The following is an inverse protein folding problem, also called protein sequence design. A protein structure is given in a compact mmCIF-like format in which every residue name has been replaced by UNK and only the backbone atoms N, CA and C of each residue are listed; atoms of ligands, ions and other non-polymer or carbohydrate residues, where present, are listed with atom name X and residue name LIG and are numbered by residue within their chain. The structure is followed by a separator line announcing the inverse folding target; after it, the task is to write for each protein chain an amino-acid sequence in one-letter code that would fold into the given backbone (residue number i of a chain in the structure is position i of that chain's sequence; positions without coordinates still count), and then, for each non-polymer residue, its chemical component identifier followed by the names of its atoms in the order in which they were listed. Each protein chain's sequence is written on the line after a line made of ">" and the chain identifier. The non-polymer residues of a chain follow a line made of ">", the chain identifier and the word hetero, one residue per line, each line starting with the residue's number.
data_IF_119789353551
#
_entry.id   IF_119789353551
#
_cell.length_a   1.000
_cell.length_b   1.000
_cell.length_c   1.000
_cell.angle_alpha   90.00
_cell.angle_beta   90.00
_cell.angle_gamma   90.00
#
_symmetry.space_group_name_H-M   'P 1'
#
loop_
_entity.id
_entity.type
_entity.pdbx_description
1 polymer ?
#
# COMPACT_ATOMS: atom_id res chain seq x y z
N UNK A 1 -16.26 -11.03 11.36
CA UNK A 1 -16.14 -9.70 10.24
C UNK A 1 -14.59 -8.99 9.86
N UNK A 2 -14.31 -8.44 8.68
CA UNK A 2 -13.38 -7.76 8.51
C UNK A 2 -13.99 -6.28 8.90
N UNK A 3 -13.08 -5.60 10.29
CA UNK A 3 -13.14 -3.96 10.25
C UNK A 3 -12.99 -2.88 9.31
N UNK A 4 -11.89 -3.37 8.47
CA UNK A 4 -11.54 -2.97 6.79
C UNK A 4 -13.00 -2.83 5.99
N UNK A 5 -13.49 -3.92 5.47
CA UNK A 5 -15.10 -3.37 4.62
C UNK A 5 -15.83 -3.03 5.11
N UNK A 6 -16.15 -2.78 6.80
CA UNK A 6 -16.93 -2.12 7.44
C UNK A 6 -17.23 -0.56 7.29
N UNK A 7 -15.65 -0.43 7.33
CA UNK A 7 -14.93 1.24 7.22
C UNK A 7 -14.80 1.50 5.69
N UNK A 8 -15.04 0.93 4.75
CA UNK A 8 -15.39 1.26 3.16
C UNK A 8 -16.92 0.81 2.84
N UNK A 9 -17.71 0.41 3.68
CA UNK A 9 -19.01 0.28 3.09
C UNK A 9 -19.09 -1.11 2.28
N UNK A 10 -18.66 -1.64 2.46
CA UNK A 10 -18.38 -3.07 1.20
C UNK A 10 -18.64 -3.85 2.11
N UNK A 11 -20.13 -4.49 1.64
CA UNK A 11 -20.25 -6.23 1.68
C UNK A 11 -18.96 -6.94 2.47
N UNK A 12 -18.62 -7.78 3.23
CA UNK A 12 -17.72 -8.40 3.36
C UNK A 12 -18.13 -9.90 2.92
N UNK A 13 -18.89 -10.67 2.36
CA UNK A 13 -19.31 -11.47 1.68
C UNK A 13 -18.71 -11.14 0.26
N UNK A 14 -19.22 -9.85 -0.37
CA UNK A 14 -19.46 -10.09 -2.21
C UNK A 14 -17.48 -9.55 -2.59
N UNK A 15 -16.72 -8.94 -1.21
CA UNK A 15 -15.46 -8.94 -1.13
C UNK A 15 -14.83 -10.21 -1.64
N UNK A 16 -15.26 -11.49 -0.73
CA UNK A 16 -15.13 -12.45 -0.64
C UNK A 16 -14.81 -13.09 -1.93
N UNK A 17 -16.47 -13.34 -2.32
CA UNK A 17 -16.72 -13.43 -3.54
C UNK A 17 -15.92 -13.32 -4.69
N UNK A 18 -15.52 -12.16 -5.01
CA UNK A 18 -15.06 -11.50 -5.88
C UNK A 18 -13.32 -11.87 -5.88
N UNK A 19 -13.04 -11.81 -4.54
CA UNK A 19 -11.38 -12.21 -4.24
C UNK A 19 -11.21 -13.36 -4.77
N UNK A 20 -12.18 -14.47 -3.97
CA UNK A 20 -11.76 -16.04 -4.40
C UNK A 20 -12.14 -16.41 -5.84
N UNK A 21 -13.07 -15.32 -6.86
CA UNK A 21 -13.05 -15.50 -8.29
C UNK A 21 -11.72 -15.08 -8.67
N UNK A 22 -10.86 -14.11 -8.41
CA UNK A 22 -9.86 -13.85 -9.19
C UNK A 22 -8.75 -14.50 -8.76
N UNK A 23 -8.62 -15.30 -7.37
CA UNK A 23 -7.40 -16.11 -6.94
C UNK A 23 -7.71 -17.56 -7.65
N UNK A 24 -9.36 -18.22 -8.09
CA UNK A 24 -9.58 -19.15 -8.62
C UNK A 24 -9.08 -19.00 -9.85
N UNK A 25 -9.48 -17.94 -10.64
CA UNK A 25 -9.29 -18.00 -12.06
C UNK A 25 -7.73 -17.73 -12.27
N UNK A 26 -6.66 -17.26 -11.46
CA UNK A 26 -5.75 -17.19 -11.72
C UNK A 26 -4.60 -18.54 -11.06
N UNK A 27 -5.15 -19.08 -10.44
CA UNK A 27 -4.71 -20.52 -9.77
C UNK A 27 -5.01 -21.43 -11.40
N UNK A 28 -6.12 -21.18 -12.19
CA UNK A 28 -6.47 -21.87 -13.46
C UNK A 28 -5.33 -21.77 -14.85
N UNK A 29 -5.29 -20.30 -14.63
CA UNK A 29 -4.09 -19.57 -15.83
C UNK A 29 -3.08 -20.57 -15.32
N UNK A 30 -2.98 -20.32 -14.15
CA UNK A 30 -1.18 -20.79 -13.59
C UNK A 30 -1.15 -21.76 -14.44
N UNK A 31 -1.84 -23.52 -13.65
CA UNK A 31 -1.71 -24.69 -14.20
C UNK A 31 -2.10 -24.63 -15.62
N UNK A 32 -2.75 -23.96 -16.28
CA UNK A 32 -2.36 -24.04 -17.80
C UNK A 32 -1.28 -23.71 -18.29
N UNK A 33 -0.89 -22.87 -17.68
CA UNK A 33 0.40 -22.55 -18.11
C UNK A 33 1.72 -23.28 -17.56
N UNK A 34 1.60 -23.94 -17.09
CA UNK A 34 2.71 -24.70 -16.64
C UNK A 34 2.20 -26.44 -17.04
N UNK A 35 1.65 -26.33 -17.67
CA UNK A 35 1.80 -27.52 -18.40
C UNK A 35 1.99 -27.46 -20.09
N UNK A 36 1.93 -26.03 -20.69
CA UNK A 36 2.52 -26.07 -22.07
C UNK A 36 3.71 -25.89 -22.28
N UNK A 37 4.07 -26.35 -23.54
CA UNK A 37 5.45 -26.57 -23.94
C UNK A 37 5.99 -25.32 -24.32
N UNK A 38 5.07 -23.96 -24.90
CA UNK A 38 5.52 -23.35 -25.80
C UNK A 38 5.51 -22.27 -24.53
N UNK A 39 6.15 -22.05 -24.01
CA UNK A 39 6.24 -20.83 -22.72
C UNK A 39 7.01 -19.60 -23.37
N UNK A 40 7.06 -19.08 -24.21
CA UNK A 40 7.67 -17.82 -25.07
C UNK A 40 6.50 -16.99 -25.11
N UNK A 41 5.47 -17.68 -25.91
CA UNK A 41 3.88 -17.00 -26.63
C UNK A 41 2.89 -16.79 -26.09
N UNK A 42 3.12 -17.59 -24.56
CA UNK A 42 2.16 -17.56 -23.59
C UNK A 42 2.74 -16.58 -22.53
N UNK A 43 3.56 -16.51 -22.06
CA UNK A 43 4.28 -15.45 -21.80
C UNK A 43 3.72 -13.83 -22.06
N UNK A 44 3.62 -13.24 -22.98
CA UNK A 44 3.68 -12.10 -23.51
C UNK A 44 1.62 -11.69 -23.61
N UNK A 45 1.04 -12.82 -23.76
CA UNK A 45 -0.54 -12.97 -23.77
C UNK A 45 -1.26 -13.31 -22.69
N UNK A 46 -0.84 -14.25 -22.13
CA UNK A 46 -1.70 -14.07 -20.86
C UNK A 46 -0.77 -14.11 -19.38
N UNK A 47 0.31 -14.00 -19.43
CA UNK A 47 1.05 -13.57 -18.63
C UNK A 47 0.26 -12.08 -17.55
N UNK A 48 0.02 -11.00 -18.33
CA UNK A 48 -0.41 -9.48 -17.72
C UNK A 48 -1.80 -10.34 -16.79
N UNK A 49 -2.46 -11.07 -17.05
CA UNK A 49 -3.93 -11.35 -16.77
C UNK A 49 -3.69 -12.21 -15.59
N UNK A 50 -2.70 -13.27 -15.25
CA UNK A 50 -1.85 -13.95 -14.31
C UNK A 50 -1.94 -13.11 -13.49
N UNK A 51 -1.31 -12.38 -13.96
CA UNK A 51 -0.09 -10.80 -12.38
C UNK A 51 -1.82 -10.32 -12.13
N UNK A 52 -2.16 -9.43 -12.99
CA UNK A 52 -3.55 -8.97 -12.24
C UNK A 52 -4.59 -9.42 -11.48
N UNK A 53 -4.93 -10.58 -11.75
CA UNK A 53 -5.82 -11.20 -11.01
C UNK A 53 -5.13 -11.57 -9.52
N UNK A 54 -3.85 -12.73 -9.66
CA UNK A 54 -3.21 -12.55 -8.48
C UNK A 54 -3.28 -11.47 -7.61
N UNK A 55 -2.68 -10.22 -8.09
CA UNK A 55 -3.11 -8.83 -7.34
C UNK A 55 -4.59 -8.57 -6.97
N UNK A 56 -5.24 -8.40 -7.90
CA UNK A 56 -6.75 -8.00 -7.33
C UNK A 56 -7.20 -9.39 -6.17
N UNK A 57 -6.89 -10.31 -6.62
CA UNK A 57 -7.23 -11.23 -5.50
C UNK A 57 -6.35 -10.88 -3.70
N UNK A 58 -5.34 -10.66 -3.92
CA UNK A 58 -4.41 -10.52 -2.67
C UNK A 58 -4.76 -8.58 -2.09
N UNK A 59 -5.21 -8.03 -3.01
CA UNK A 59 -5.92 -6.50 -2.71
C UNK A 59 -7.56 -6.51 -1.94
N UNK A 60 -8.20 -7.54 -2.12
CA UNK A 60 -9.03 -7.91 -1.70
C UNK A 60 -8.99 -8.90 -0.29
N UNK A 61 -8.23 -10.05 -0.49
CA UNK A 61 -7.87 -10.40 0.81
C UNK A 61 -7.04 -9.45 1.67
N UNK A 62 -6.30 -9.08 1.45
CA UNK A 62 -5.59 -7.50 2.25
C UNK A 62 -6.94 -6.58 3.15
N UNK A 63 -7.81 -6.71 2.55
CA UNK A 63 -8.98 -6.28 3.41
C UNK A 63 -10.09 -7.17 3.90
N UNK A 64 -9.70 -8.61 3.92
CA UNK A 64 -10.22 -9.46 4.84
C UNK A 64 -9.73 -9.75 6.22
N UNK A 65 -8.58 -10.76 5.19
CA UNK A 65 -7.16 -11.21 6.02
C UNK A 65 -5.64 -11.13 5.39
N UNK A 66 -5.79 -9.63 6.54
CA UNK A 66 -4.34 -9.10 5.84
C UNK A 66 -2.80 -9.81 5.72
N UNK A 67 -3.02 -11.06 6.93
CA UNK A 67 -1.90 -12.05 6.31
C UNK A 67 -2.15 -12.79 5.87
N UNK A 68 -3.03 -13.43 5.27
CA UNK A 68 -3.13 -14.83 3.92
C UNK A 68 -3.17 -14.08 2.84
N UNK A 69 -3.27 -12.31 2.63
CA UNK A 69 -3.03 -11.77 1.56
C UNK A 69 -1.27 -11.97 1.12
N UNK A 70 -0.24 -11.68 2.01
CA UNK A 70 0.77 -12.20 1.37
C UNK A 70 1.19 -12.89 0.47
N UNK A 71 0.95 -14.30 0.34
CA UNK A 71 1.23 -15.34 -0.17
C UNK A 71 0.49 -14.81 -1.80
N UNK A 72 -0.62 -14.48 -1.93
CA UNK A 72 -1.02 -13.69 -2.48
C UNK A 72 -0.38 -12.88 -3.50
N UNK A 73 0.18 -11.83 -2.88
CA UNK A 73 0.92 -10.24 -3.16
C UNK A 73 2.20 -11.08 -4.41
N UNK A 74 2.66 -12.33 -3.02
CA UNK A 74 4.16 -12.92 -3.66
C UNK A 74 4.62 -13.33 -5.05
N UNK A 75 2.84 -14.14 -5.34
CA UNK A 75 2.72 -14.37 -6.44
C UNK A 75 2.61 -13.60 -8.11
N UNK A 76 1.67 -12.18 -7.64
CA UNK A 76 1.54 -11.57 -8.44
C UNK A 76 3.19 -10.99 -8.90
N UNK A 77 3.81 -10.44 -7.59
CA UNK A 77 4.91 -9.96 -8.05
C UNK A 77 5.72 -11.27 -8.81
N UNK A 78 5.93 -12.39 -8.28
CA UNK A 78 7.04 -13.33 -9.49
C UNK A 78 6.07 -13.16 -10.90
N UNK A 79 4.80 -13.15 -10.97
CA UNK A 79 4.09 -12.96 -12.46
C UNK A 79 4.58 -11.83 -13.41
N UNK A 80 4.24 -10.52 -12.57
CA UNK A 80 4.93 -9.38 -13.07
C UNK A 80 6.85 -9.60 -13.30
N UNK A 81 7.21 -9.99 -12.24
CA UNK A 81 8.86 -10.27 -12.80
C UNK A 81 9.00 -10.66 -14.18
N UNK A 82 8.44 -11.82 -14.16
CA UNK A 82 8.58 -12.45 -15.30
C UNK A 82 8.05 -11.67 -16.73
N UNK A 83 7.07 -10.91 -16.32
CA UNK A 83 6.90 -10.00 -17.27
C UNK A 83 7.82 -8.57 -17.46
N UNK A 84 8.82 -9.21 -16.90
CA UNK A 84 10.02 -7.30 -16.72
C UNK A 84 8.90 -6.19 -16.68
N UNK A 85 7.90 -6.33 -15.55
CA UNK A 85 6.90 -5.35 -15.42
C UNK A 85 7.16 -4.67 -13.76
N UNK A 86 7.92 -3.28 -14.14
CA UNK A 86 8.56 -3.09 -12.57
C UNK A 86 7.82 -3.03 -11.39
N UNK A 87 6.44 -3.21 -11.60
CA UNK A 87 5.51 -3.35 -10.20
C UNK A 87 5.65 -4.73 -9.48
N UNK A 88 6.37 -5.23 -10.26
CA UNK A 88 6.72 -6.41 -8.92
C UNK A 88 7.20 -6.26 -7.83
N UNK A 89 7.81 -5.44 -7.85
CA UNK A 89 8.76 -4.82 -6.41
C UNK A 89 7.54 -4.03 -5.39
N UNK A 90 6.64 -3.38 -6.26
CA UNK A 90 5.24 -2.95 -5.43
C UNK A 90 4.16 -3.86 -4.87
N UNK A 91 4.05 -5.07 -5.57
CA UNK A 91 3.66 -6.57 -5.12
C UNK A 91 4.58 -6.97 -4.17
N UNK A 92 5.84 -7.60 -4.50
CA UNK A 92 6.63 -7.74 -3.36
C UNK A 92 6.79 -7.37 -2.09
N UNK A 93 6.70 -6.43 -1.52
CA UNK A 93 6.99 -5.24 -0.80
C UNK A 93 6.11 -5.88 -0.13
N UNK A 94 3.97 -5.27 -0.84
CA UNK A 94 2.82 -5.78 0.34
C UNK A 94 3.06 -7.16 0.22
N UNK A 95 3.78 -8.11 -0.31
CA UNK A 95 3.78 -9.38 0.23
C UNK A 95 5.26 -10.42 1.04
N UNK A 96 5.51 -9.12 1.21
CA UNK A 96 6.64 -8.84 2.14
C UNK A 96 8.03 -9.98 1.44
N UNK A 97 7.91 -10.26 0.50
CA UNK A 97 9.32 -10.97 0.01
C UNK A 97 10.61 -10.15 -0.35
N UNK A 98 11.52 -10.37 0.50
CA UNK A 98 12.16 -9.63 1.00
C UNK A 98 13.55 -10.62 -0.20
N UNK A 99 13.85 -11.81 -0.58
CA UNK A 99 14.16 -12.61 -1.44
C UNK A 99 14.37 -12.45 -2.32
N UNK A 100 12.99 -12.02 -3.15
CA UNK A 100 12.30 -11.78 -4.30
C UNK A 100 12.95 -9.98 -4.64
N UNK A 101 12.60 -8.92 -4.04
CA UNK A 101 13.20 -7.85 -3.80
C UNK A 101 14.94 -7.86 -3.83
N UNK A 102 15.50 -8.84 -3.21
CA UNK A 102 17.00 -8.76 -3.30
C UNK A 102 17.70 -9.20 -4.44
N UNK A 103 16.60 -10.27 -5.52
CA UNK A 103 17.70 -10.88 -6.53
C UNK A 103 17.74 -9.39 -7.85
N UNK A 104 17.24 -8.81 -7.57
CA UNK A 104 17.42 -7.68 -8.72
C UNK A 104 18.90 -7.12 -8.67
N UNK A 105 19.68 -7.51 -9.76
CA UNK A 105 21.00 -6.48 -10.17
C UNK A 105 21.50 -5.06 -9.55
N UNK A 106 21.85 -4.43 -8.81
CA UNK A 106 21.77 -3.24 -8.27
C UNK A 106 22.32 -2.28 -9.28
N UNK A 107 21.72 -1.95 -10.27
CA UNK A 107 21.76 -1.06 -11.52
C UNK A 107 21.99 0.42 -10.58
N UNK A 108 21.16 0.32 -9.58
CA UNK A 108 21.19 2.01 -8.64
C UNK A 108 22.43 1.79 -7.72
N UNK A 109 22.55 1.02 -7.48
CA UNK A 109 23.91 0.87 -6.27
C UNK A 109 25.21 1.33 -6.67
N UNK A 110 25.24 1.38 -8.25
CA UNK A 110 26.31 2.25 -9.06
C UNK A 110 26.63 3.38 -8.40
N UNK A 111 27.69 4.44 -8.20
CA UNK A 111 27.64 5.26 -8.20
C UNK A 111 27.39 6.59 -9.24
N UNK A 112 26.83 5.84 -10.26
CA UNK A 112 26.32 6.84 -11.66
C UNK A 112 24.65 7.14 -11.14
N UNK A 113 24.50 7.54 -10.21
CA UNK A 113 22.80 8.02 -10.09
C UNK A 113 22.69 9.17 -10.87
N UNK A 114 23.21 9.85 -12.04
CA UNK A 114 23.20 11.15 -12.53
C UNK A 114 21.85 11.67 -12.75
N UNK A 115 22.07 12.78 -13.08
CA UNK A 115 20.68 13.55 -13.21
C UNK A 115 20.04 13.26 -14.61
N UNK A 116 20.51 13.05 -15.41
CA UNK A 116 20.33 12.38 -16.70
C UNK A 116 19.89 11.48 -16.87
N UNK A 117 20.14 9.98 -15.70
CA UNK A 117 19.81 9.08 -15.52
C UNK A 117 18.45 9.16 -15.00
N UNK A 118 17.89 9.69 -13.78
CA UNK A 118 17.22 10.12 -12.84
C UNK A 118 16.11 10.80 -13.69
N UNK A 119 16.52 11.37 -14.75
CA UNK A 119 15.39 12.46 -15.83
C UNK A 119 14.94 11.25 -16.92
N UNK A 120 15.86 9.63 -17.40
CA UNK A 120 15.44 9.05 -18.58
C UNK A 120 14.73 8.15 -17.75
N UNK A 121 14.28 7.99 -16.08
CA UNK A 121 13.48 6.57 -15.83
C UNK A 121 12.02 7.04 -15.36
N UNK A 122 11.06 6.48 -16.14
CA UNK A 122 9.82 7.19 -15.83
C UNK A 122 9.76 7.09 -14.58
N UNK A 123 8.21 7.58 -13.94
CA UNK A 123 7.97 8.60 -12.76
C UNK A 123 7.63 7.20 -12.01
N UNK A 124 6.83 6.22 -12.25
CA UNK A 124 6.48 4.94 -12.13
C UNK A 124 7.83 3.88 -11.57
N UNK A 125 8.49 3.78 -12.63
CA UNK A 125 10.03 2.87 -12.37
C UNK A 125 10.58 3.46 -11.02
N UNK A 126 11.11 4.60 -10.90
CA UNK A 126 11.87 5.81 -9.97
C UNK A 126 10.99 5.44 -8.68
N UNK A 127 9.81 5.49 -8.90
CA UNK A 127 8.81 5.32 -7.09
C UNK A 127 8.86 3.80 -6.79
N UNK A 128 8.67 2.81 -7.69
CA UNK A 128 8.74 1.51 -7.59
C UNK A 128 10.20 1.21 -6.88
N UNK A 129 10.96 1.67 -7.35
CA UNK A 129 12.43 1.45 -7.29
C UNK A 129 12.85 2.04 -5.79
N UNK A 130 12.47 3.70 -5.68
CA UNK A 130 12.58 4.12 -4.10
C UNK A 130 11.74 3.45 -3.01
N UNK A 131 10.63 3.11 -3.27
CA UNK A 131 9.87 1.94 -2.34
C UNK A 131 10.42 1.08 -2.18
N UNK A 132 11.17 0.14 -3.16
CA UNK A 132 12.33 -0.71 -3.16
C UNK A 132 13.23 -1.12 -2.05
N UNK A 133 13.93 0.09 -2.27
CA UNK A 133 15.03 0.32 -1.65
C UNK A 133 14.94 0.78 0.00
N UNK A 134 13.76 1.80 0.03
CA UNK A 134 13.30 1.89 1.30
C UNK A 134 12.85 0.64 2.20
N UNK A 135 12.39 -0.07 1.97
CA UNK A 135 11.72 -1.48 2.17
C UNK A 135 13.62 -2.32 2.59
N UNK A 136 14.01 -2.56 1.59
CA UNK A 136 15.15 -3.44 1.35
C UNK A 136 16.42 -2.65 2.94
N UNK A 137 16.39 -1.14 2.78
CA UNK A 137 17.27 -0.34 3.79
C UNK A 137 17.09 -0.86 4.89
N UNK A 138 15.53 -1.17 5.46
CA UNK A 138 15.20 -1.63 6.95
C UNK A 138 15.84 -3.06 7.23
N UNK A 139 14.99 -3.54 6.08
CA UNK A 139 15.63 -5.35 6.42
C UNK A 139 17.20 -5.35 6.44
N UNK A 140 18.58 -5.34 5.61
CA UNK A 140 19.85 -4.86 5.17
C UNK A 140 20.35 -3.78 4.99
N UNK A 141 21.28 -3.57 5.58
CA UNK A 141 21.84 -2.00 5.94
C UNK A 141 22.60 -1.81 4.47
N UNK A 142 22.75 -3.15 3.55
CA UNK A 142 23.61 -2.82 2.30
C UNK A 142 22.87 -1.69 1.39
N UNK A 143 21.43 -1.60 1.52
CA UNK A 143 20.72 -0.90 0.61
C UNK A 143 20.55 0.96 0.94
N UNK A 144 20.99 0.94 2.49
CA UNK A 144 21.19 2.17 2.93
C UNK A 144 21.19 3.45 2.19
N UNK A 145 22.39 3.29 1.81
CA UNK A 145 23.38 4.54 0.81
C UNK A 145 22.51 4.46 -0.68
N UNK A 146 22.17 3.44 -1.07
CA UNK A 146 21.59 3.11 -2.45
C UNK A 146 20.09 4.22 -2.03
N UNK A 147 19.46 4.11 -1.08
CA UNK A 147 17.99 4.49 -0.99
C UNK A 147 18.58 6.03 -0.43
N UNK A 148 19.40 6.49 0.25
CA UNK A 148 19.82 7.80 0.40
C UNK A 148 19.98 8.75 -0.74
N UNK A 149 20.78 7.87 -1.28
CA UNK A 149 21.32 9.09 -3.00
C UNK A 149 19.92 8.64 -3.41
N UNK A 150 19.21 7.91 -4.01
CA UNK A 150 18.14 8.09 -4.51
C UNK A 150 16.87 9.11 -4.11
N UNK A 151 16.84 9.33 -2.60
CA UNK A 151 15.76 10.17 -2.37
C UNK A 151 16.45 11.31 -2.57
N UNK A 152 17.57 11.42 -2.23
CA UNK A 152 18.31 12.41 -2.21
C UNK A 152 18.29 13.17 -4.13
N UNK A 153 18.33 12.80 -4.53
CA UNK A 153 18.26 13.10 -5.81
C UNK A 153 17.23 13.15 -6.53
N UNK A 154 15.68 12.77 -5.57
CA UNK A 154 14.31 12.68 -6.48
C UNK A 154 13.81 14.23 -5.13
N UNK A 155 14.65 14.59 -4.40
CA UNK A 155 14.22 15.65 -4.08
C UNK A 155 14.91 16.98 -4.09
N UNK A 156 16.09 16.89 -4.93
CA UNK A 156 16.79 17.68 -5.64
C UNK A 156 15.93 17.88 -7.05
N UNK A 157 15.28 17.06 -8.21
CA UNK A 157 14.97 17.02 -8.78
C UNK A 157 13.39 17.93 -9.37
N UNK A 158 13.43 19.14 -9.41
CA UNK A 158 11.95 19.85 -9.57
C UNK A 158 11.04 19.10 -10.15
N UNK A 159 11.40 18.65 -11.85
CA UNK A 159 10.74 17.84 -12.54
C UNK A 159 10.14 16.49 -11.72
N UNK A 160 10.96 16.00 -11.58
CA UNK A 160 10.71 14.69 -10.85
C UNK A 160 10.02 14.61 -10.16
N UNK A 161 9.77 15.44 -8.85
CA UNK A 161 8.88 15.64 -7.17
C UNK A 161 7.72 16.23 -7.73
N UNK A 162 7.65 16.76 -9.20
CA UNK A 162 6.35 17.27 -9.61
C UNK A 162 5.54 16.14 -10.34
N UNK A 163 6.07 15.67 -10.72
CA UNK A 163 5.26 13.82 -11.46
C UNK A 163 4.89 13.09 -10.80
N UNK A 164 3.71 12.89 -10.96
CA UNK A 164 2.71 11.98 -10.63
C UNK A 164 3.35 10.43 -10.96
N UNK A 165 3.11 9.45 -10.15
CA UNK A 165 3.23 7.79 -9.86
C UNK A 165 2.33 7.88 -9.68
N UNK A 166 2.14 5.78 -10.06
CA UNK A 166 1.38 5.11 -9.66
C UNK A 166 0.23 5.28 -10.62
N UNK A 167 -0.99 4.22 -10.25
CA UNK A 167 -2.77 4.53 -10.94
C UNK A 167 -3.31 5.52 -10.22
N UNK A 168 -3.08 6.37 -9.17
CA UNK A 168 -3.68 7.62 -8.60
C UNK A 168 -2.51 8.77 -9.06
N UNK A 169 -2.06 8.30 -9.94
CA UNK A 169 -0.91 9.83 -10.67
C UNK A 169 -0.24 10.60 -9.15
N UNK A 170 -0.19 10.11 -8.00
CA UNK A 170 -0.06 11.02 -6.49
C UNK A 170 1.48 11.54 -7.03
N UNK A 171 1.91 12.71 -6.64
CA UNK A 171 2.65 13.53 -6.64
C UNK A 171 3.98 12.65 -5.89
N UNK A 172 5.51 12.28 -6.79
CA UNK A 172 6.27 10.97 -6.32
C UNK A 172 7.14 12.29 -4.88
N UNK A 173 6.90 13.23 -4.69
CA UNK A 173 7.40 14.03 -3.62
C UNK A 173 6.36 13.78 -2.34
N UNK A 174 5.52 13.28 -1.89
CA UNK A 174 4.57 12.42 -1.49
C UNK A 174 4.74 11.49 -0.50
N UNK A 175 5.09 10.52 -1.80
CA UNK A 175 5.67 9.04 -1.66
C UNK A 175 7.15 9.40 -0.26
N UNK A 176 8.14 10.19 -1.11
CA UNK A 176 9.21 10.46 -1.05
C UNK A 176 9.30 11.18 0.68
N UNK A 177 8.30 11.91 1.00
CA UNK A 177 8.12 12.59 2.00
C UNK A 177 8.02 11.41 3.19
N UNK A 178 6.61 10.85 2.93
CA UNK A 178 6.19 10.13 3.87
C UNK A 178 7.03 9.01 3.80
N UNK A 179 8.22 8.20 3.47
CA UNK A 179 9.03 7.17 3.67
C UNK A 179 10.12 7.68 4.36
N UNK A 180 10.85 8.65 4.38
CA UNK A 180 11.47 9.35 4.58
C UNK A 180 11.76 9.84 6.01
N UNK A 181 10.91 10.56 6.60
CA UNK A 181 10.81 11.39 8.18
C UNK A 181 10.25 10.30 8.93
N UNK A 182 9.99 8.85 9.02
CA UNK A 182 9.92 8.52 10.17
C UNK A 182 11.70 7.64 10.80
N UNK A 183 12.33 8.20 10.29
CA UNK A 183 13.84 7.77 10.56
C UNK A 183 14.51 8.80 11.66
N UNK A 184 14.12 9.87 11.25
CA UNK A 184 15.00 11.24 11.93
C UNK A 184 14.44 11.84 13.18
N UNK A 185 12.92 11.19 13.25
CA UNK A 185 12.36 12.21 14.60
C UNK A 185 11.41 10.66 14.99
N UNK A 186 12.18 9.78 15.96
CA UNK A 186 11.15 9.17 16.60
C UNK A 186 9.78 9.53 16.93
N UNK A 187 8.89 8.58 16.54
CA UNK A 187 7.49 9.02 17.05
C UNK A 187 6.82 9.55 18.15
N UNK A 188 7.99 10.06 19.00
CA UNK A 188 7.85 11.29 20.24
C UNK A 188 7.38 12.56 19.67
N UNK A 189 7.79 12.73 18.40
CA UNK A 189 7.66 14.52 17.93
C UNK A 189 6.27 14.06 16.44
N UNK A 190 5.61 14.88 16.76
CA UNK A 190 3.85 15.68 16.14
C UNK A 190 4.50 15.74 14.61
N UNK A 191 5.06 14.95 13.66
CA UNK A 191 5.60 15.10 12.67
C UNK A 191 5.56 14.10 11.53
N UNK A 192 5.11 12.63 11.97
CA UNK A 192 5.09 11.70 11.31
C UNK A 192 3.75 11.77 10.90
N UNK A 193 2.83 11.78 11.64
CA UNK A 193 1.37 12.34 10.80
C UNK A 193 1.03 13.87 9.61
N UNK A 194 2.04 14.38 10.05
CA UNK A 194 1.92 15.82 9.43
C UNK A 194 2.07 15.29 7.67
N UNK A 195 3.22 14.32 7.29
CA UNK A 195 4.06 13.21 6.72
C UNK A 195 3.15 12.47 5.77
N UNK A 196 2.52 11.70 6.74
CA UNK A 196 1.51 10.75 5.91
C UNK A 196 0.19 11.41 5.45
N UNK A 197 0.05 11.99 6.10
CA UNK A 197 -1.93 12.64 5.82
C UNK A 197 -1.87 13.22 4.87
N UNK A 198 -0.75 13.88 4.11
CA UNK A 198 -1.19 14.58 2.38
C UNK A 198 -1.37 13.40 1.59
N UNK A 199 -0.55 12.30 1.83
CA UNK A 199 -0.31 11.04 0.84
C UNK A 199 -1.96 9.82 1.47
N UNK A 200 -2.14 9.58 2.44
CA UNK A 200 -3.67 9.17 2.42
C UNK A 200 -4.57 10.10 2.53
N UNK A 201 -4.76 11.17 2.04
CA UNK A 201 -5.76 11.95 1.52
C UNK A 201 -5.95 11.90 0.22
N UNK A 202 -4.54 12.27 -0.92
CA UNK A 202 -4.57 12.04 -2.08
C UNK A 202 -5.28 10.37 -2.52
N UNK A 203 -4.88 9.08 -1.47
CA UNK A 203 -5.29 7.98 -1.87
C UNK A 203 -6.61 7.95 -1.55
N UNK A 204 -7.60 8.36 -0.13
CA UNK A 204 -8.60 8.48 -0.32
C UNK A 204 -9.60 8.88 -1.30
N UNK A 205 -9.23 10.79 -1.99
CA UNK A 205 -9.79 10.83 -2.51
C UNK A 205 -10.37 10.07 -3.84
N UNK A 206 -9.62 8.92 -4.76
CA UNK A 206 -10.50 8.11 -5.35
C UNK A 206 -11.32 7.26 -5.18
N UNK A 207 -11.32 6.70 -3.49
CA UNK A 207 -12.29 6.18 -2.93
C UNK A 207 -13.61 6.62 -2.35
N UNK A 208 -13.52 7.98 -2.38
CA UNK A 208 -14.60 8.81 -1.98
C UNK A 208 -15.26 9.44 -3.77
N UNK A 209 -14.60 9.00 -4.83
CA UNK A 209 -15.04 9.38 -5.48
C UNK A 209 -15.60 8.08 -6.22
N UNK A 210 -15.42 7.29 -5.97
CA UNK A 210 -15.64 5.63 -6.51
C UNK A 210 -16.84 5.47 -5.72
N UNK A 211 -17.03 5.52 -4.62
CA UNK A 211 -18.33 5.57 -3.00
C UNK A 211 -19.22 6.44 -3.82
N UNK A 212 -18.92 7.57 -4.62
CA UNK A 212 -19.99 8.56 -5.05
C UNK A 212 -21.32 7.71 -6.40
N UNK A 213 -20.62 6.73 -6.83
CA UNK A 213 -21.11 5.32 -7.81
C UNK A 213 -21.75 4.50 -6.45
N UNK A 214 -22.46 4.24 -5.85
CA UNK A 214 -22.76 3.05 -4.92
C UNK A 214 -22.94 1.63 -5.63
N UNK A 215 -23.43 1.55 -6.98
CA UNK A 215 -23.82 0.59 -7.55
C UNK A 215 -22.06 -0.31 -7.64
N UNK A 216 -21.62 0.19 -8.23
CA UNK A 216 -20.26 -0.45 -8.83
C UNK A 216 -19.41 -0.21 -7.60
N UNK A 217 -19.14 0.66 -6.52
CA UNK A 217 -18.35 0.63 -5.18
C UNK A 217 -19.12 -0.84 -4.84
N UNK A 218 -20.37 -0.85 -4.29
CA UNK A 218 -20.89 -2.06 -3.55
C UNK A 218 -20.91 -3.78 -3.92
N UNK A 219 -20.64 -3.55 -5.59
CA UNK A 219 -20.50 -4.43 -6.11
C UNK A 219 -19.36 -4.88 -6.57
N UNK A 220 -18.35 -3.90 -6.24
CA UNK A 220 -17.09 -3.92 -6.53
C UNK A 220 -16.72 -4.57 -8.50
N UNK A 221 -17.67 -3.68 -8.93
CA UNK A 221 -17.88 -3.72 -10.59
C UNK A 221 -16.68 -2.80 -11.55
N UNK A 222 -15.95 -3.09 -12.04
CA UNK A 222 -15.50 -2.52 -13.15
C UNK A 222 -13.75 -2.14 -12.73
N UNK A 223 -13.12 -1.10 -12.92
CA UNK A 223 -11.63 -1.03 -12.58
C UNK A 223 -11.56 -0.60 -11.33
N UNK A 224 -12.49 -0.56 -10.31
CA UNK A 224 -12.30 -0.39 -8.98
C UNK A 224 -11.38 -0.77 -7.93
N UNK A 225 -10.27 -0.65 -7.74
CA UNK A 225 -9.86 -0.62 -6.24
C UNK A 225 -9.81 0.22 -5.27
N UNK A 226 -10.27 -0.76 -3.83
CA UNK A 226 -10.84 -0.50 -2.87
C UNK A 226 -9.25 -0.06 -1.89
N UNK A 227 -7.94 -0.43 -2.02
CA UNK A 227 -7.02 -0.64 -1.76
C UNK A 227 -5.67 -0.32 -2.87
N UNK A 228 -5.22 0.99 -3.00
CA UNK A 228 -4.10 1.14 -4.21
C UNK A 228 -2.53 0.67 -3.93
N UNK A 229 -2.09 -0.39 -4.57
CA UNK A 229 -0.89 -1.28 -3.93
C UNK A 229 0.10 -0.77 -3.54
N UNK A 230 0.64 0.80 -4.44
CA UNK A 230 1.60 1.70 -4.14
C UNK A 230 1.41 2.26 -2.37
N UNK A 231 0.18 2.60 -2.04
CA UNK A 231 -0.10 3.24 -1.00
C UNK A 231 0.07 2.28 0.12
N UNK A 232 -0.40 0.68 -0.13
CA UNK A 232 -0.18 -0.36 0.65
C UNK A 232 1.03 -0.45 1.19
N UNK A 233 2.01 -0.21 -0.03
CA UNK A 233 3.64 -0.76 0.13
C UNK A 233 4.67 0.41 0.81
N UNK A 234 3.88 2.08 0.42
CA UNK A 234 4.15 3.02 1.27
C UNK A 234 3.92 3.19 2.48
N UNK A 235 2.83 2.94 2.91
CA UNK A 235 2.15 2.02 4.30
C UNK A 235 3.24 0.96 4.75
N UNK A 236 3.46 0.26 4.18
CA UNK A 236 3.91 -1.16 5.40
C UNK A 236 5.58 -0.62 5.17
N UNK A 237 6.19 0.03 4.27
CA UNK A 237 7.59 1.08 4.23
C UNK A 237 7.56 1.78 5.27
N UNK A 238 6.62 2.07 5.91
CA UNK A 238 6.05 3.42 6.78
C UNK A 238 6.22 2.48 7.98
N UNK A 239 5.04 1.64 8.45
CA UNK A 239 4.93 0.44 9.81
C UNK A 239 6.35 0.31 9.87
N UNK A 240 7.01 -0.91 8.94
CA UNK A 240 8.35 -1.66 9.51
C UNK A 240 9.09 -0.50 10.19
N UNK A 241 9.46 0.49 9.48
CA UNK A 241 9.90 1.98 10.28
C UNK A 241 9.78 2.40 11.49
N UNK A 242 8.76 2.36 11.81
CA UNK A 242 7.74 3.14 12.79
C UNK A 242 7.79 2.46 13.62
N UNK A 243 7.22 1.26 13.96
CA UNK A 243 7.16 -0.18 14.69
C UNK A 243 7.64 -0.25 15.83
N UNK A 244 8.88 0.15 15.40
CA UNK A 244 10.19 0.40 16.76
C UNK A 244 9.97 1.08 17.73
N UNK A 245 8.59 1.70 17.65
CA UNK A 245 8.31 2.87 18.84
C UNK A 245 7.07 2.52 19.31
N UNK A 246 6.79 2.60 20.37
CA UNK A 246 5.80 2.04 21.43
C UNK A 246 4.55 3.03 20.89
N UNK A 247 3.26 2.65 20.57
CA UNK A 247 2.31 3.90 20.77
C UNK A 247 2.16 4.36 19.48
N UNK A 248 2.81 4.29 18.44
CA UNK A 248 2.58 5.19 17.07
C UNK A 248 1.40 5.27 16.44
N UNK A 249 0.46 3.89 16.11
CA UNK A 249 -0.40 4.14 15.63
C UNK A 249 -1.17 4.86 16.16
N UNK A 250 -1.44 4.23 17.72
CA UNK A 250 -2.91 4.97 18.62
C UNK A 250 -2.63 6.69 18.92
N UNK A 251 -1.42 7.17 18.25
CA UNK A 251 -0.88 8.85 18.54
C UNK A 251 -1.38 9.03 17.15
N UNK A 252 -1.35 8.33 16.07
CA UNK A 252 -1.48 8.60 14.52
C UNK A 252 -3.11 8.70 14.08
N UNK A 253 -3.82 7.87 14.57
CA UNK A 253 -5.01 7.99 14.35
C UNK A 253 -6.10 8.86 15.01
N UNK A 254 -5.41 9.21 16.41
CA UNK A 254 -5.97 10.38 17.42
C UNK A 254 -5.68 11.63 16.87
N UNK A 255 -4.75 11.92 15.73
CA UNK A 255 -4.31 13.43 16.25
C UNK A 255 -4.47 13.60 14.19
N UNK A 256 -5.30 12.75 13.16
CA UNK A 256 -5.49 13.08 12.17
C UNK A 256 -7.13 13.88 12.08
N UNK A 257 -7.52 14.65 11.45
CA UNK A 257 -8.76 14.76 11.09
C UNK A 257 -9.19 14.45 9.68
N UNK A 258 -9.13 13.05 9.51
CA UNK A 258 -9.56 12.80 8.26
C UNK A 258 -10.09 11.39 8.38
N UNK A 259 -10.87 11.24 7.69
CA UNK A 259 -11.80 10.20 7.61
C UNK A 259 -11.59 8.86 7.84
N UNK A 260 -11.69 7.85 8.26
CA UNK A 260 -11.47 6.61 8.67
C UNK A 260 -10.92 5.69 7.96
N UNK A 261 -11.60 5.51 6.29
CA UNK A 261 -11.30 5.05 5.61
C UNK A 261 -9.59 5.78 4.73
N UNK A 262 -9.83 6.86 4.65
CA UNK A 262 -8.17 7.35 4.49
C UNK A 262 -6.89 6.59 5.65
N UNK A 263 -6.95 5.97 6.54
CA UNK A 263 -6.62 4.86 7.48
C UNK A 263 -6.36 4.21 7.43
N UNK A 264 -7.45 3.09 6.30
CA UNK A 264 -7.42 1.61 5.98
C UNK A 264 -6.16 1.14 5.01
N UNK A 265 -5.38 1.67 4.29
CA UNK A 265 -4.32 1.22 4.27
C UNK A 265 -3.41 1.10 4.93
N UNK A 266 -3.35 1.99 5.70
CA UNK A 266 -1.89 2.19 7.08
C UNK A 266 -2.42 0.78 7.84
N UNK A 267 -3.38 1.04 8.47
CA UNK A 267 -4.21 -0.34 9.06
C UNK A 267 -3.84 -1.44 8.52
N UNK A 268 -4.36 -2.07 7.27
CA UNK A 268 -4.28 -3.26 6.33
C UNK A 268 -2.21 -3.20 6.48
N UNK A 269 -1.61 -2.40 6.12
CA UNK A 269 -0.12 -2.51 6.62
C UNK A 269 0.69 -2.86 7.67
N UNK A 270 0.18 -2.76 8.50
CA UNK A 270 -0.06 -2.77 10.27
C UNK A 270 -0.28 -4.25 10.31
N UNK A 271 -1.45 -4.75 9.58
CA UNK A 271 -2.13 -6.29 10.06
C UNK A 271 -0.83 -6.89 9.29
N UNK A 272 -0.73 -6.35 8.06
CA UNK A 272 0.00 -7.15 7.23
C UNK A 272 1.66 -8.01 7.99
N UNK A 273 2.36 -6.58 8.49
CA UNK A 273 3.51 -6.40 9.18
C UNK A 273 3.56 -7.70 10.70
N UNK A 274 2.92 -7.05 11.14
CA UNK A 274 2.47 -7.92 12.35
C UNK A 274 2.67 -9.45 12.47
N UNK A 275 3.46 -10.05 12.74
CA UNK A 275 3.97 -11.65 12.67
C UNK A 275 4.87 -11.73 11.75
N UNK A 276 5.67 -10.82 11.33
CA UNK A 276 6.59 -10.88 10.60
C UNK A 276 7.89 -11.29 11.37
N UNK A 277 9.09 -11.89 11.00
CA UNK A 277 9.98 -12.26 11.55
C UNK A 277 11.32 -10.85 11.51
N UNK A 278 11.02 -10.09 10.96
CA UNK A 278 11.19 -8.69 11.29
C UNK A 278 11.08 -7.79 12.46
N UNK A 279 9.91 -8.12 13.30
CA UNK A 279 9.74 -7.92 14.73
C UNK A 279 10.43 -8.79 15.49
N UNK A 280 11.54 -8.63 15.68
CA UNK A 280 12.74 -9.45 16.54
C UNK A 280 11.67 -9.01 17.98
N UNK A 281 10.85 -10.34 18.38
CA UNK A 281 10.58 -10.73 19.71
C UNK A 281 9.64 -9.40 20.66
N UNK A 282 8.73 -8.13 20.34
CA UNK A 282 7.81 -7.49 20.31
C UNK A 282 6.77 -8.01 20.37
N UNK A 283 5.77 -8.87 21.36
CA UNK A 283 4.44 -9.29 20.90
C UNK A 283 3.92 -7.93 21.36
N UNK A 284 3.15 -7.76 20.50
CA UNK A 284 2.30 -5.87 20.72
C UNK A 284 0.64 -6.89 20.17
N UNK A 285 0.80 -7.31 21.64
CA UNK A 285 -1.05 -7.81 21.82
C UNK A 285 -1.91 -5.91 21.83
N UNK A 286 -2.35 -6.03 20.30
CA UNK A 286 -3.04 -5.17 20.14
C UNK A 286 -4.77 -5.56 20.88
N UNK A 287 -5.33 -5.16 22.29
CA UNK A 287 -6.17 -4.83 22.26
C UNK A 287 -7.63 -4.50 21.42
N UNK A 288 -7.98 -4.99 21.24
CA UNK A 288 -9.00 -3.91 20.19
C UNK A 288 -9.75 -2.49 20.97
N UNK A 289 -9.31 -1.24 20.49
CA UNK A 289 -9.74 -0.17 21.26
C UNK A 289 -10.50 -0.03 20.88
N UNK A 290 -11.99 -0.60 21.19
CA UNK A 290 -13.27 0.24 20.88
C UNK A 290 -13.55 1.49 21.09
N UNK A 291 -13.73 2.32 20.54
CA UNK A 291 -14.18 4.15 20.91
C UNK A 291 -15.12 4.30 22.21
N UNK A 292 -15.25 3.89 23.16
CA UNK A 292 -16.04 4.04 24.39
C UNK A 292 -16.44 5.04 24.41
N UNK A 293 -16.56 6.05 23.75
CA UNK A 293 -17.22 7.69 23.90
C UNK A 293 -18.64 7.84 24.20
N UNK A 294 -19.13 8.22 25.24
CA UNK A 294 -20.86 8.76 25.27
C UNK A 294 -20.97 9.20 23.99
N UNK A 295 -22.18 9.25 23.20
CA UNK A 295 -22.92 10.11 21.75
C UNK A 295 -23.23 11.16 22.68
N UNK A 296 -23.08 12.23 23.01
CA UNK A 296 -23.24 13.09 23.31
C UNK A 296 -24.52 13.74 22.16
N UNK A 297 -25.97 13.22 22.81
CA UNK A 297 -26.52 13.70 21.97
C UNK A 297 -27.53 15.17 22.21
N UNK A 298 -26.66 16.06 22.48
CA UNK A 298 -27.24 17.49 22.71
C UNK A 298 -27.57 17.91 21.99
N UNK A 299 -28.78 18.04 20.98
CA UNK A 299 -29.79 18.83 20.28
C UNK A 299 -29.87 19.93 20.99
N UNK A 300 -29.97 20.96 20.05
CA UNK A 300 -30.98 22.38 20.17
C UNK A 300 -32.34 22.39 20.62
N UNK A 301 -32.53 22.46 21.53
CA UNK A 301 -34.03 22.73 22.32
C UNK A 301 -34.47 24.08 21.38
N UNK A 302 -35.19 24.11 20.51
CA UNK A 302 -35.80 24.90 19.73
C UNK A 302 -37.51 25.35 20.02
N UNK A 303 -37.28 26.57 21.30
CA UNK A 303 -38.49 26.97 21.20
C UNK A 303 -39.46 27.40 20.27
N UNK A 304 -40.51 26.76 19.83
CA UNK A 304 -41.87 27.58 19.20
C UNK A 304 -42.65 28.32 19.96
N UNK A 305 -42.75 29.87 19.55
CA UNK A 305 -43.65 29.95 20.36
C UNK A 305 -45.13 29.77 19.88
N UNK A 306 -46.30 29.52 20.57
CA UNK A 306 -47.59 29.32 20.55
C UNK A 306 -48.65 30.84 20.16
N UNK A 307 -48.78 31.23 19.20
CA UNK A 307 -49.41 32.25 18.52
C UNK A 307 -51.33 31.20 19.00
N UNK A 308 -51.71 32.12 20.31
CA UNK A 308 -53.24 32.09 19.88
C UNK A 308 -53.99 33.59 18.79
#
# INVERSE_FOLDING_TARGET
>A
MSRYTDILGLPAEDVRNVADAYGGYAGFIQDEFDKSEDSNKQNAAIGPWLASNWLLAAILNALLTPAASKSLFSQAARAYRELNHPFWKVAAICGLDSDLLAEQPDSFMSNDASEDYLLGISPDEYLYELLRLAYLSQVDTRYAGAYDRLREGGQELAALRASGAGRLNIPIFLYIKAISEVGIAGFRQERGVDVLGPLLDRAYESIELARADTYHWAGLRGSVVPLEPEILAASICFCIKSLYTEGGLAALERRIDMDAAAFVPLQVALAITQGSPLNGGFDVSLDPIIPTGPVNTGGPQVDVPVFA
#
